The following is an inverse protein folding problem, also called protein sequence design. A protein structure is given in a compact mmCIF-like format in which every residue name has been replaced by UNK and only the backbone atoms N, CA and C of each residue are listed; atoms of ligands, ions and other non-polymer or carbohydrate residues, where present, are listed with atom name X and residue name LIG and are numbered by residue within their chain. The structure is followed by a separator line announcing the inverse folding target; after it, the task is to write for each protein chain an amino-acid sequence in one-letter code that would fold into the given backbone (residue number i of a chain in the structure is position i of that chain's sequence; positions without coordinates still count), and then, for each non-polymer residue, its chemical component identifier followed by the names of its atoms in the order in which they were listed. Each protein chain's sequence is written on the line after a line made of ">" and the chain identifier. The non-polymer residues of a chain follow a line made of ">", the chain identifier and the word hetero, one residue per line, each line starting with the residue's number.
data_IF_493966403547
#
_entry.id   IF_493966403547
#
_cell.length_a   1.000
_cell.length_b   1.000
_cell.length_c   1.000
_cell.angle_alpha   90.00
_cell.angle_beta   90.00
_cell.angle_gamma   90.00
#
_symmetry.space_group_name_H-M   'P 1'
#
loop_
_entity.id
_entity.type
_entity.pdbx_description
1 polymer ?
#
# COMPACT_ATOMS: atom_id res chain seq x y z
N UNK A 1 13.16 22.14 15.39
CA UNK A 1 12.76 20.76 15.11
C UNK A 1 13.71 19.73 15.38
N UNK A 2 13.97 18.79 16.19
CA UNK A 2 15.13 18.00 16.02
C UNK A 2 14.70 16.60 15.13
N UNK A 3 16.08 16.19 14.84
CA UNK A 3 16.20 15.57 13.22
C UNK A 3 15.70 14.45 13.26
N UNK A 4 15.05 13.76 14.52
CA UNK A 4 14.27 12.56 14.30
C UNK A 4 12.83 12.83 14.05
N UNK A 5 12.11 13.97 14.56
CA UNK A 5 10.76 14.66 14.37
C UNK A 5 10.96 15.18 12.96
N UNK A 6 12.15 15.20 12.20
CA UNK A 6 11.72 15.85 11.30
C UNK A 6 12.08 14.39 9.88
N UNK A 7 12.74 13.44 10.15
CA UNK A 7 12.67 12.11 9.68
C UNK A 7 11.64 11.43 9.73
N UNK A 8 11.08 11.27 10.42
CA UNK A 8 9.27 10.81 10.93
C UNK A 8 8.33 11.52 10.03
N UNK A 9 8.75 13.10 9.94
CA UNK A 9 7.51 13.50 8.66
C UNK A 9 8.01 13.08 7.26
N UNK A 10 9.44 13.90 6.88
CA UNK A 10 9.89 13.21 5.70
C UNK A 10 9.45 11.82 5.00
N UNK A 11 10.40 10.94 5.79
CA UNK A 11 10.97 9.58 4.96
C UNK A 11 8.71 9.23 4.69
N UNK A 12 8.13 9.14 5.56
CA UNK A 12 6.63 8.98 4.64
C UNK A 12 6.20 9.44 3.63
N UNK A 13 6.80 10.59 3.50
CA UNK A 13 6.35 11.77 2.24
C UNK A 13 7.28 10.75 0.96
N UNK A 14 9.02 10.91 1.14
CA UNK A 14 9.64 10.51 0.58
C UNK A 14 9.45 8.74 -0.30
N UNK A 15 8.30 8.12 0.36
CA UNK A 15 8.07 7.32 0.29
C UNK A 15 6.60 7.07 -0.61
N UNK A 16 5.70 8.01 -0.82
CA UNK A 16 4.91 8.13 -1.35
C UNK A 16 5.59 8.35 -2.83
N UNK A 17 6.06 9.43 -2.95
CA UNK A 17 6.72 9.70 -4.38
C UNK A 17 7.99 8.29 -5.14
N UNK A 18 8.16 7.11 -3.92
CA UNK A 18 8.84 6.30 -4.43
C UNK A 18 8.11 5.31 -5.11
N UNK A 19 7.14 5.38 -4.04
CA UNK A 19 5.59 4.16 -4.36
C UNK A 19 5.01 4.93 -6.26
N UNK A 20 4.83 6.22 -6.25
CA UNK A 20 4.83 6.72 -7.56
C UNK A 20 5.75 6.71 -8.60
N UNK A 21 7.02 6.56 -8.46
CA UNK A 21 7.67 6.41 -9.58
C UNK A 21 7.95 4.62 -9.79
N UNK A 22 7.95 4.07 -8.93
CA UNK A 22 7.71 2.34 -9.32
C UNK A 22 6.24 1.88 -9.96
N UNK A 23 5.07 2.61 -9.56
CA UNK A 23 4.28 2.68 -10.85
C UNK A 23 4.20 3.30 -11.50
N UNK A 24 4.89 4.34 -11.94
CA UNK A 24 4.98 4.11 -13.42
C UNK A 24 6.12 3.81 -14.41
N UNK A 25 7.29 3.66 -13.58
CA UNK A 25 8.12 2.56 -14.53
C UNK A 25 7.86 1.49 -14.80
N UNK A 26 7.08 0.19 -14.10
CA UNK A 26 6.03 -0.26 -14.63
C UNK A 26 5.05 -0.55 -14.86
N UNK A 27 4.65 1.16 -15.44
CA UNK A 27 3.74 1.26 -16.77
C UNK A 27 4.54 1.48 -18.31
N UNK A 28 5.66 1.92 -18.29
CA UNK A 28 6.50 2.12 -18.82
C UNK A 28 7.28 1.12 -19.91
N UNK A 29 7.64 -0.12 -18.33
CA UNK A 29 7.47 -1.21 -18.62
C UNK A 29 6.68 -2.08 -19.59
N UNK A 30 5.52 -2.18 -19.31
CA UNK A 30 4.29 -2.55 -19.63
C UNK A 30 3.59 -1.93 -21.28
N UNK A 31 4.31 -0.54 -20.99
CA UNK A 31 4.10 0.31 -22.26
C UNK A 31 3.93 -0.94 -24.17
N UNK A 32 5.02 -1.53 -23.96
CA UNK A 32 5.28 -2.62 -24.87
C UNK A 32 4.27 -3.94 -25.37
N UNK A 33 3.42 -4.02 -24.40
CA UNK A 33 2.57 -5.22 -25.01
C UNK A 33 0.94 -4.54 -25.30
N UNK A 34 1.36 -3.21 -25.30
CA UNK A 34 -0.16 -2.77 -25.80
C UNK A 34 -0.09 -2.69 -27.48
N UNK A 35 1.33 -2.91 -27.91
CA UNK A 35 1.28 -3.21 -29.53
C UNK A 35 0.85 -4.15 -29.57
N UNK A 36 0.01 -5.17 -29.18
CA UNK A 36 -0.48 -6.34 -29.63
C UNK A 36 0.65 -7.60 -29.48
N UNK A 37 1.39 -7.03 -28.50
CA UNK A 37 2.71 -8.37 -27.80
C UNK A 37 1.85 -8.96 -26.94
N UNK A 38 1.91 -9.91 -26.54
CA UNK A 38 1.45 -11.03 -25.69
C UNK A 38 2.30 -10.74 -24.32
N UNK A 39 1.70 -10.37 -23.33
CA UNK A 39 2.15 -10.17 -21.93
C UNK A 39 3.15 -11.37 -21.48
N UNK A 40 3.84 -11.40 -21.10
CA UNK A 40 4.74 -12.43 -20.42
C UNK A 40 3.91 -13.03 -19.33
N UNK A 41 4.17 -14.20 -19.00
CA UNK A 41 3.25 -14.73 -17.89
C UNK A 41 3.98 -14.36 -16.59
N UNK A 42 5.23 -13.68 -16.61
CA UNK A 42 5.95 -13.35 -15.38
C UNK A 42 6.61 -11.75 -16.24
N UNK A 43 5.85 -10.90 -15.06
CA UNK A 43 6.12 -9.65 -15.34
C UNK A 43 7.02 -9.18 -14.73
N UNK A 44 8.06 -8.47 -15.55
CA UNK A 44 8.95 -7.13 -14.38
C UNK A 44 8.15 -6.20 -14.05
N UNK A 45 7.66 -5.47 -14.34
CA UNK A 45 6.55 -4.52 -13.34
C UNK A 45 6.15 -4.94 -12.97
N UNK A 46 5.66 -6.26 -12.48
CA UNK A 46 4.83 -6.94 -11.34
C UNK A 46 5.91 -6.01 -9.93
N UNK A 47 7.10 -6.70 -10.58
CA UNK A 47 8.21 -6.67 -9.54
C UNK A 47 8.96 -5.60 -9.32
N UNK A 48 8.64 -4.70 -9.98
CA UNK A 48 9.07 -3.55 -9.97
C UNK A 48 8.20 -2.37 -9.17
N UNK A 49 6.66 -2.77 -9.09
CA UNK A 49 6.09 -2.33 -7.87
C UNK A 49 5.86 -2.64 -7.15
N UNK A 50 6.11 -4.38 -6.84
CA UNK A 50 6.54 -5.09 -5.22
C UNK A 50 8.04 -4.09 -4.58
N UNK A 51 8.95 -4.13 -5.42
CA UNK A 51 10.51 -3.51 -4.75
C UNK A 51 9.65 -2.02 -4.57
N UNK A 52 9.11 -1.22 -5.30
CA UNK A 52 8.98 -0.33 -5.11
C UNK A 52 7.99 0.74 -3.31
N UNK A 53 6.94 -0.50 -3.88
CA UNK A 53 6.08 -0.69 -2.33
C UNK A 53 6.80 -1.23 -1.26
N UNK A 54 7.49 -2.01 -1.38
CA UNK A 54 8.14 -2.39 -0.51
C UNK A 54 9.61 -1.61 0.53
N UNK A 55 9.93 -0.68 -0.69
CA UNK A 55 10.89 0.70 -0.13
C UNK A 55 10.06 1.37 0.29
N UNK A 56 9.12 1.72 -0.25
CA UNK A 56 8.00 2.96 0.53
C UNK A 56 7.43 2.18 1.61
N UNK A 57 7.08 1.08 1.85
CA UNK A 57 6.58 0.26 3.67
C UNK A 57 7.55 0.96 4.53
N UNK A 58 9.05 0.21 3.77
CA UNK A 58 10.24 0.22 4.96
C UNK A 58 10.48 1.57 5.53
N UNK A 59 10.52 2.95 4.25
CA UNK A 59 11.10 3.85 4.49
C UNK A 59 9.92 4.89 5.75
N UNK A 60 8.81 4.27 5.68
CA UNK A 60 7.18 4.71 6.47
C UNK A 60 7.80 4.04 7.74
N UNK A 61 8.10 2.93 7.79
CA UNK A 61 8.59 2.21 9.23
C UNK A 61 9.88 2.74 9.66
N UNK A 62 10.71 2.77 8.80
CA UNK A 62 11.83 4.12 9.53
C UNK A 62 11.28 5.31 10.12
N UNK A 63 10.50 5.91 9.24
CA UNK A 63 10.35 7.16 10.34
C UNK A 63 9.20 6.89 11.07
N UNK A 64 8.50 6.01 11.04
CA UNK A 64 7.77 6.01 12.37
C UNK A 64 8.48 5.08 13.63
N UNK A 65 9.62 4.62 13.64
CA UNK A 65 10.26 3.90 14.87
C UNK A 65 11.01 5.11 15.19
N UNK A 66 11.42 6.35 14.05
CA UNK A 66 12.13 7.59 14.88
C UNK A 66 11.12 8.29 15.82
N UNK A 67 10.36 8.55 15.13
CA UNK A 67 8.71 9.76 15.67
C UNK A 67 8.41 9.03 16.91
N UNK A 68 8.43 7.20 16.83
CA UNK A 68 7.87 6.39 18.32
C UNK A 68 8.62 6.58 19.66
N UNK A 69 10.17 6.38 19.05
CA UNK A 69 11.16 6.43 20.27
C UNK A 69 11.39 8.00 20.82
N UNK A 70 11.20 9.30 20.12
CA UNK A 70 10.66 10.22 20.49
C UNK A 70 9.66 10.89 21.06
N UNK A 71 8.54 10.02 20.58
CA UNK A 71 6.68 10.39 21.63
C UNK A 71 6.88 9.39 22.57
N UNK A 72 7.54 8.34 22.82
CA UNK A 72 7.77 8.17 24.30
C UNK A 72 8.93 8.99 25.28
N UNK A 73 9.64 9.92 24.60
CA UNK A 73 10.54 11.02 25.29
C UNK A 73 9.62 11.96 26.05
N UNK A 74 9.16 12.74 24.85
CA UNK A 74 8.81 13.95 24.53
C UNK A 74 7.04 13.95 23.90
N UNK A 75 6.29 12.97 24.30
CA UNK A 75 4.83 13.01 23.86
C UNK A 75 4.35 13.93 24.11
N UNK A 76 3.96 14.89 25.09
CA UNK A 76 3.33 16.53 25.46
C UNK A 76 3.94 17.22 24.75
N UNK A 77 4.88 17.27 23.50
CA UNK A 77 5.20 18.47 22.65
C UNK A 77 4.14 18.19 21.16
N UNK A 78 3.40 19.10 20.84
CA UNK A 78 2.23 19.03 20.12
C UNK A 78 2.96 18.60 18.50
N UNK A 79 4.16 19.59 17.98
CA UNK A 79 4.92 18.65 16.89
C UNK A 79 5.13 17.10 16.72
N UNK A 80 5.14 16.78 18.17
CA UNK A 80 5.91 15.08 18.29
C UNK A 80 4.64 14.63 17.84
N UNK A 81 3.92 14.50 18.95
CA UNK A 81 2.31 14.23 19.12
C UNK A 81 1.79 13.98 17.23
N UNK A 82 2.21 15.26 17.10
CA UNK A 82 1.19 15.17 15.06
C UNK A 82 2.35 14.70 14.42
N UNK A 83 3.53 14.65 14.52
CA UNK A 83 4.37 13.80 13.66
C UNK A 83 4.44 12.09 13.78
N UNK A 84 4.05 11.54 15.20
CA UNK A 84 3.42 10.23 15.41
C UNK A 84 2.45 9.94 14.83
N UNK A 85 0.97 10.96 15.09
CA UNK A 85 -0.02 10.04 14.35
C UNK A 85 -0.01 9.88 12.70
N UNK A 86 0.46 10.81 12.13
CA UNK A 86 0.73 10.94 10.88
C UNK A 86 1.56 10.24 10.34
N UNK A 87 2.75 9.51 10.50
CA UNK A 87 3.42 8.63 10.75
C UNK A 87 3.12 7.31 10.68
N UNK A 88 1.93 7.04 12.02
CA UNK A 88 1.21 5.75 12.18
C UNK A 88 0.22 5.86 10.93
N UNK A 89 -0.64 6.91 10.52
CA UNK A 89 -1.38 6.83 9.56
C UNK A 89 -0.92 6.83 8.44
N UNK A 90 0.35 7.01 7.74
CA UNK A 90 1.52 6.60 6.80
C UNK A 90 1.25 4.88 6.52
N UNK A 91 1.74 4.03 7.92
CA UNK A 91 1.85 2.58 8.47
C UNK A 91 0.91 2.10 7.57
N UNK A 92 -0.37 2.35 8.24
CA UNK A 92 -1.49 2.41 7.51
C UNK A 92 -1.93 2.30 6.11
N UNK A 93 -1.61 3.60 5.85
CA UNK A 93 -1.68 3.76 4.35
C UNK A 93 -0.89 3.09 2.82
N UNK A 94 0.60 2.96 3.72
CA UNK A 94 0.93 1.64 2.84
C UNK A 94 1.39 0.57 2.82
N UNK A 95 0.77 0.11 4.19
CA UNK A 95 -0.30 -1.51 3.91
C UNK A 95 -1.47 -1.63 2.78
N UNK A 96 -2.50 -0.66 3.19
CA UNK A 96 -3.63 -0.77 1.92
C UNK A 96 -2.86 -0.85 0.76
N UNK A 97 -2.21 -0.03 0.27
CA UNK A 97 -1.20 0.28 -1.08
C UNK A 97 -0.77 -1.60 -1.40
N UNK A 98 0.10 -1.97 -0.27
CA UNK A 98 -0.07 -3.39 -0.07
C UNK A 98 -0.39 -4.05 -0.53
N UNK A 99 -1.87 -4.54 0.20
CA UNK A 99 -3.32 -4.88 -0.13
C UNK A 99 -3.70 -4.75 -1.20
N UNK A 100 -3.97 -3.92 -2.06
CA UNK A 100 -4.30 -3.22 -3.44
C UNK A 100 -3.32 -4.11 -4.20
N UNK A 101 -2.31 -3.97 -4.36
CA UNK A 101 -0.78 -4.71 -5.23
C UNK A 101 -1.08 -6.17 -5.29
N UNK A 102 -1.63 -6.85 -3.87
CA UNK A 102 -1.60 -8.08 -4.07
C UNK A 102 -3.17 -8.89 -4.70
N UNK A 103 -3.92 -7.79 -4.74
CA UNK A 103 -5.37 -8.13 -5.10
C UNK A 103 -5.17 -8.08 -6.52
N UNK A 104 -4.91 -6.78 -6.97
CA UNK A 104 -4.61 -6.48 -8.06
C UNK A 104 -3.93 -7.58 -9.16
N UNK A 105 -2.78 -8.20 -8.56
CA UNK A 105 -2.06 -9.14 -9.27
C UNK A 105 -2.61 -10.48 -9.11
N UNK A 106 -3.53 -10.91 -8.45
CA UNK A 106 -4.47 -11.94 -8.07
C UNK A 106 -5.56 -11.80 -8.85
N UNK A 107 -6.28 -10.42 -9.55
CA UNK A 107 -7.37 -10.35 -10.49
C UNK A 107 -6.35 -10.91 -12.09
N UNK A 108 -5.54 -9.94 -11.68
CA UNK A 108 -4.82 -9.45 -13.46
C UNK A 108 -4.17 -11.40 -13.42
N UNK A 109 -4.00 -12.40 -12.75
CA UNK A 109 -3.44 -13.79 -12.96
C UNK A 109 -5.01 -14.49 -13.93
N UNK A 110 -6.08 -14.23 -13.39
CA UNK A 110 -7.30 -14.54 -14.62
C UNK A 110 -7.22 -14.61 -15.56
N UNK A 111 -7.43 -12.85 -15.95
CA UNK A 111 -6.80 -12.38 -17.78
C UNK A 111 -5.87 -12.75 -18.52
N UNK A 112 -5.00 -13.97 -18.09
CA UNK A 112 -3.70 -14.14 -18.77
C UNK A 112 -4.45 -15.26 -19.85
N UNK A 113 -5.78 -15.91 -19.97
CA UNK A 113 -5.76 -16.53 -20.76
C UNK A 113 -7.02 -16.20 -21.68
N UNK A 114 -7.49 -15.24 -21.98
CA UNK A 114 -8.37 -14.71 -23.15
C UNK A 114 -7.40 -13.84 -24.19
N UNK A 115 -7.09 -14.70 -25.19
CA UNK A 115 -6.87 -14.58 -26.43
C UNK A 115 -7.77 -14.83 -27.76
N UNK A 116 -7.83 -14.18 -29.07
CA UNK A 116 -8.61 -14.42 -29.71
C UNK A 116 -8.10 -15.73 -30.64
N UNK A 117 -6.80 -15.81 -30.85
CA UNK A 117 -5.44 -16.88 -31.21
C UNK A 117 -5.32 -17.90 -30.46
N UNK A 118 -5.42 -18.14 -29.00
CA UNK A 118 -5.40 -19.12 -28.29
C UNK A 118 -6.13 -19.21 -26.93
N UNK A 119 -7.11 -20.16 -27.56
CA UNK A 119 -8.71 -20.53 -26.92
C UNK A 119 -8.13 -20.57 -25.36
N UNK A 120 -9.19 -20.09 -24.25
CA UNK A 120 -9.90 -20.66 -23.33
C UNK A 120 -8.85 -21.59 -22.97
N UNK A 121 -8.03 -21.87 -21.74
CA UNK A 121 -7.27 -22.91 -21.38
C UNK A 121 -5.95 -23.33 -21.98
N UNK A 122 -5.36 -22.29 -22.17
CA UNK A 122 -3.86 -22.61 -22.29
C UNK A 122 -2.91 -22.68 -21.04
N UNK A 123 -2.10 -24.34 -20.77
CA UNK A 123 -1.84 -24.41 -19.36
C UNK A 123 -0.78 -23.41 -19.30
N UNK A 124 -0.85 -22.41 -18.30
CA UNK A 124 0.63 -21.80 -17.96
C UNK A 124 1.67 -22.73 -16.73
N UNK A 125 3.01 -22.73 -17.63
CA UNK A 125 3.46 -23.40 -16.69
C UNK A 125 3.46 -23.18 -15.45
N UNK A 126 3.86 -24.20 -14.25
CA UNK A 126 3.59 -24.08 -13.24
C UNK A 126 4.68 -22.91 -12.07
N UNK A 127 5.88 -22.93 -12.93
CA UNK A 127 6.87 -21.76 -12.57
C UNK A 127 6.60 -20.45 -13.17
N UNK A 128 5.76 -20.27 -14.16
CA UNK A 128 5.49 -19.37 -14.68
C UNK A 128 4.38 -18.86 -13.64
N UNK A 129 3.44 -19.56 -13.26
CA UNK A 129 2.50 -18.97 -12.53
C UNK A 129 3.02 -18.86 -10.91
N UNK A 130 3.88 -19.61 -10.41
CA UNK A 130 4.38 -19.11 -9.12
C UNK A 130 5.34 -18.49 -9.09
N UNK A 131 6.42 -17.50 -10.43
CA UNK A 131 6.90 -16.55 -10.53
C UNK A 131 5.96 -15.24 -10.63
N UNK A 132 5.07 -15.35 -11.55
CA UNK A 132 4.14 -14.52 -12.04
C UNK A 132 3.30 -13.86 -10.85
N UNK A 133 2.45 -14.78 -10.26
CA UNK A 133 1.30 -14.17 -9.51
C UNK A 133 1.40 -14.86 -7.62
N UNK A 134 2.28 -16.01 -7.42
CA UNK A 134 2.13 -16.39 -5.97
C UNK A 134 3.28 -16.21 -5.58
N UNK A 135 4.34 -16.11 -6.45
CA UNK A 135 5.61 -15.34 -5.49
C UNK A 135 5.65 -13.72 -5.06
N UNK A 136 5.16 -13.39 -5.77
CA UNK A 136 4.51 -11.88 -4.89
C UNK A 136 3.20 -11.15 -4.21
N UNK A 137 2.69 -12.21 -4.25
CA UNK A 137 1.47 -12.12 -3.36
C UNK A 137 1.93 -12.73 -1.93
N UNK A 138 3.12 -14.06 -1.95
CA UNK A 138 3.49 -14.40 -0.58
C UNK A 138 4.50 -13.19 -0.09
N UNK A 139 5.49 -12.68 -0.87
CA UNK A 139 6.65 -11.31 -0.56
C UNK A 139 5.70 -10.29 0.09
N UNK A 140 5.01 -9.77 -0.65
CA UNK A 140 4.04 -8.88 -0.33
C UNK A 140 3.28 -9.10 1.23
N UNK A 141 2.71 -10.07 1.40
CA UNK A 141 1.86 -10.98 2.52
C UNK A 141 3.22 -10.54 3.78
N UNK A 142 3.94 -11.73 3.31
CA UNK A 142 5.38 -11.66 4.13
C UNK A 142 5.94 -10.01 4.84
N UNK A 143 6.00 -8.93 3.63
CA UNK A 143 6.07 -7.51 4.19
C UNK A 143 5.09 -6.82 5.01
N UNK A 144 3.76 -6.74 4.37
CA UNK A 144 2.44 -6.68 5.62
C UNK A 144 3.11 -7.15 6.95
N UNK A 145 2.58 -8.18 7.32
CA UNK A 145 3.07 -8.91 8.67
C UNK A 145 4.66 -8.28 9.02
N UNK A 146 5.46 -8.42 8.29
CA UNK A 146 6.72 -8.15 8.70
C UNK A 146 6.43 -5.59 9.37
N UNK A 147 5.96 -5.69 8.65
CA UNK A 147 6.05 -4.01 8.76
C UNK A 147 4.79 -3.98 10.18
N UNK A 148 3.58 -4.67 10.20
CA UNK A 148 2.58 -4.64 11.08
C UNK A 148 3.32 -5.05 12.39
N UNK A 149 4.24 -6.01 12.66
CA UNK A 149 4.88 -6.33 13.82
C UNK A 149 5.63 -5.68 14.30
N UNK A 150 6.23 -4.90 13.54
CA UNK A 150 7.75 -4.26 13.72
C UNK A 150 7.12 -2.64 13.96
N UNK A 151 5.48 -2.15 13.60
CA UNK A 151 5.16 -0.94 13.81
C UNK A 151 4.16 -1.07 15.29
N UNK A 152 3.96 -2.45 15.67
CA UNK A 152 2.82 -2.51 16.69
C UNK A 152 3.36 -3.38 17.74
N UNK A 153 4.48 -4.34 18.00
CA UNK A 153 4.58 -5.29 18.89
C UNK A 153 6.06 -4.80 19.11
N UNK A 154 6.87 -4.03 18.43
CA UNK A 154 7.98 -3.90 18.51
C UNK A 154 8.31 -2.41 18.53
N UNK A 155 7.38 -1.37 19.30
CA UNK A 155 7.19 0.05 19.19
C UNK A 155 7.62 0.49 21.10
N UNK A 156 8.62 1.12 21.50
CA UNK A 156 8.80 1.96 22.35
C UNK A 156 7.99 2.60 23.11
N UNK A 157 7.24 3.39 22.56
CA UNK A 157 6.42 4.11 23.29
C UNK A 157 5.06 3.30 24.17
N UNK A 158 5.07 2.06 24.25
CA UNK A 158 4.25 1.28 25.25
C UNK A 158 5.13 -0.46 25.27
N UNK A 159 5.53 -0.22 26.05
CA UNK A 159 6.14 -1.00 26.38
C UNK A 159 4.42 -2.35 26.95
N UNK A 160 4.41 -3.40 26.55
CA UNK A 160 3.67 -4.58 27.04
C UNK A 160 4.23 -5.03 28.05
N UNK A 161 3.69 -4.77 28.97
CA UNK A 161 3.90 -5.36 30.76
C UNK A 161 4.33 -7.02 30.59
N UNK A 162 5.97 -7.24 30.88
CA UNK A 162 6.76 -8.36 31.18
C UNK A 162 7.86 -8.76 29.85
N UNK A 163 8.19 -7.38 29.35
CA UNK A 163 9.38 -7.28 28.27
C UNK A 163 10.58 -7.57 28.86
N UNK A 164 10.39 -7.83 30.11
CA UNK A 164 12.04 -8.09 30.53
C UNK A 164 12.67 -9.57 30.58
N UNK A 165 11.96 -10.32 29.73
CA UNK A 165 12.56 -11.93 29.79
C UNK A 165 12.78 -11.75 28.31
N UNK A 166 13.66 -12.68 28.25
CA UNK A 166 14.67 -12.70 26.84
C UNK A 166 13.81 -13.86 25.96
N UNK A 167 12.28 -13.25 25.51
CA UNK A 167 12.04 -13.89 24.59
C UNK A 167 10.04 -12.59 24.70
N UNK A 168 8.92 -13.14 23.23
CA UNK A 168 7.81 -12.55 23.22
C UNK A 168 7.03 -12.94 24.51
N UNK A 169 6.56 -12.16 25.51
CA UNK A 169 5.61 -12.08 26.41
C UNK A 169 4.07 -13.20 25.64
N UNK A 170 3.46 -13.71 26.48
CA UNK A 170 2.26 -14.40 26.01
C UNK A 170 1.32 -14.05 25.63
N UNK A 171 0.99 -12.53 26.00
CA UNK A 171 0.73 -11.57 25.54
C UNK A 171 1.09 -11.30 23.79
N UNK A 172 2.21 -10.67 23.74
CA UNK A 172 2.71 -10.44 22.65
C UNK A 172 2.51 -11.35 21.75
N UNK A 173 2.77 -12.35 21.98
CA UNK A 173 2.48 -13.82 21.05
C UNK A 173 0.86 -14.01 20.67
N UNK A 174 0.28 -13.42 21.27
CA UNK A 174 -1.16 -13.83 21.10
C UNK A 174 -1.45 -12.35 20.15
N UNK A 175 -1.15 -11.40 20.23
CA UNK A 175 -1.14 -10.15 19.52
C UNK A 175 -0.20 -10.59 18.40
N UNK A 176 0.85 -11.07 18.12
CA UNK A 176 1.42 -11.31 16.89
C UNK A 176 0.43 -11.99 16.16
N UNK A 177 0.20 -13.42 16.65
CA UNK A 177 -0.96 -14.26 16.10
C UNK A 177 -1.95 -13.66 15.38
N UNK A 178 -2.64 -12.35 16.19
CA UNK A 178 -4.02 -11.89 16.03
C UNK A 178 -3.74 -11.29 15.12
N UNK A 179 -2.60 -10.32 14.34
CA UNK A 179 -2.69 -9.69 13.59
C UNK A 179 -2.29 -10.14 12.27
N UNK A 180 -1.61 -11.11 12.67
CA UNK A 180 -0.07 -11.73 11.18
C UNK A 180 -1.70 -13.25 10.87
N UNK A 181 -2.81 -13.57 11.66
CA UNK A 181 -3.26 -14.67 11.05
C UNK A 181 -3.87 -14.42 9.98
N UNK A 182 -5.20 -12.85 9.76
CA UNK A 182 -5.95 -12.76 8.71
C UNK A 182 -5.22 -12.61 7.53
N UNK A 183 -3.95 -11.90 7.73
CA UNK A 183 -3.37 -11.68 6.17
C UNK A 183 -2.60 -12.94 5.95
N UNK A 184 -1.77 -13.90 6.68
CA UNK A 184 -1.34 -15.21 6.26
C UNK A 184 -2.58 -15.85 5.71
N UNK A 185 -3.72 -15.77 6.43
CA UNK A 185 -4.96 -16.83 5.90
C UNK A 185 -5.00 -16.26 4.87
N UNK A 186 -5.43 -14.90 4.67
CA UNK A 186 -6.12 -14.26 2.99
C UNK A 186 -5.11 -14.73 1.77
N UNK A 187 -3.70 -14.56 2.33
CA UNK A 187 -2.60 -14.83 1.15
C UNK A 187 -2.81 -16.38 0.69
N UNK A 188 -3.06 -17.60 1.96
CA UNK A 188 -3.07 -19.09 1.72
C UNK A 188 -4.29 -19.05 0.90
N UNK A 189 -5.27 -18.51 1.32
CA UNK A 189 -6.81 -18.43 0.72
C UNK A 189 -6.88 -18.05 -0.91
N UNK A 190 -5.88 -16.98 -1.43
CA UNK A 190 -6.03 -16.47 -2.33
C UNK A 190 -5.25 -17.41 -3.55
N UNK A 191 -3.92 -17.67 -3.16
CA UNK A 191 -3.00 -19.15 -3.50
C UNK A 191 -3.84 -20.44 -4.36
N UNK A 192 -4.86 -20.56 -3.01
CA UNK A 192 -5.51 -21.99 -3.29
C UNK A 192 -6.68 -21.65 -4.22
N UNK A 193 -7.21 -20.58 -4.32
CA UNK A 193 -7.96 -20.03 -5.14
C UNK A 193 -7.71 -20.02 -6.54
N UNK A 194 -6.51 -19.58 -7.03
CA UNK A 194 -5.86 -19.50 -8.65
C UNK A 194 -5.56 -20.94 -8.65
N UNK A 195 -5.03 -21.75 -7.75
CA UNK A 195 -4.42 -23.26 -8.00
C UNK A 195 -5.98 -24.27 -8.54
N UNK A 196 -7.23 -23.89 -7.27
CA UNK A 196 -8.39 -24.28 -8.07
C UNK A 196 -8.73 -24.14 -9.47
N UNK A 197 -8.44 -23.03 -9.78
CA UNK A 197 -8.79 -22.06 -10.90
C UNK A 197 -7.92 -22.69 -12.17
N UNK A 198 -6.68 -23.07 -11.98
CA UNK A 198 -5.68 -23.96 -12.76
C UNK A 198 -6.31 -25.62 -13.14
N UNK A 199 -6.68 -25.93 -12.28
CA UNK A 199 -7.25 -26.90 -11.97
C UNK A 199 -8.47 -27.44 -12.78
N UNK A 200 -9.85 -26.64 -12.75
CA UNK A 200 -10.81 -26.21 -13.24
C UNK A 200 -10.74 -26.26 -15.01
N UNK A 201 -10.34 -24.71 -15.19
CA UNK A 201 -9.91 -24.52 -16.33
C UNK A 201 -11.27 -23.57 -16.49
N UNK A 202 -12.25 -23.56 -16.28
CA UNK A 202 -13.53 -22.94 -15.88
C UNK A 202 -13.42 -21.48 -15.84
N UNK A 203 -14.56 -20.91 -15.95
CA UNK A 203 -14.50 -19.44 -15.38
C UNK A 203 -14.27 -19.69 -14.05
N UNK A 204 -14.09 -18.54 -12.73
CA UNK A 204 -14.70 -18.87 -11.78
C UNK A 204 -15.72 -18.89 -11.89
N UNK A 205 -15.98 -20.26 -11.06
CA UNK A 205 -17.10 -21.13 -10.39
C UNK A 205 -18.06 -20.29 -8.95
N UNK A 206 -18.44 -19.82 -8.81
CA UNK A 206 -19.39 -18.84 -7.37
C UNK A 206 -18.82 -19.65 -6.77
N UNK A 207 -18.60 -20.92 -6.27
CA UNK A 207 -18.02 -21.59 -5.54
C UNK A 207 -16.83 -21.92 -4.67
N UNK A 208 -15.86 -21.16 -5.59
CA UNK A 208 -14.51 -20.70 -5.57
C UNK A 208 -14.28 -19.73 -4.88
N UNK A 209 -15.07 -18.60 -5.26
CA UNK A 209 -15.36 -17.33 -4.41
C UNK A 209 -15.95 -17.76 -2.96
N UNK A 210 -16.82 -18.15 -2.87
CA UNK A 210 -17.56 -18.87 -1.36
C UNK A 210 -16.28 -19.99 -0.72
N UNK A 211 -15.00 -20.94 -1.91
CA UNK A 211 -14.24 -21.07 -0.39
C UNK A 211 -12.85 -20.17 -0.29
N UNK A 212 -13.02 -18.97 -1.02
CA UNK A 212 -11.41 -18.03 -0.42
C UNK A 212 -12.13 -17.18 0.49
N UNK A 213 -13.46 -17.04 0.29
CA UNK A 213 -14.16 -15.87 1.45
C UNK A 213 -14.41 -16.95 2.86
N UNK A 214 -14.47 -17.95 2.70
CA UNK A 214 -14.72 -18.55 3.84
C UNK A 214 -13.32 -18.88 4.28
N UNK A 215 -12.38 -19.37 3.78
CA UNK A 215 -11.29 -19.20 4.64
C UNK A 215 -10.31 -18.51 4.99
N UNK A 216 -10.90 -16.86 3.70
CA UNK A 216 -10.88 -15.53 5.02
C UNK A 216 -11.29 -15.35 6.19
N UNK A 217 -12.59 -15.55 5.70
CA UNK A 217 -13.32 -15.65 7.22
C UNK A 217 -12.97 -16.33 8.65
N UNK A 218 -12.56 -16.98 8.03
CA UNK A 218 -11.84 -18.25 9.11
C UNK A 218 -10.45 -17.75 9.77
N UNK A 219 -10.00 -17.07 9.02
CA UNK A 219 -8.50 -16.37 9.59
C UNK A 219 -8.84 -15.64 10.08
N UNK A 220 -10.03 -14.60 9.86
CA UNK A 220 -10.22 -12.89 10.70
C UNK A 220 -10.67 -13.71 12.25
N UNK A 221 -12.06 -14.24 12.21
CA UNK A 221 -12.22 -15.16 13.14
C UNK A 221 -11.18 -15.88 14.42
N UNK A 222 -9.98 -16.30 13.91
CA UNK A 222 -9.39 -17.06 14.66
C UNK A 222 -8.71 -15.43 15.18
N UNK A 223 -7.88 -14.92 14.05
CA UNK A 223 -6.79 -14.35 14.43
C UNK A 223 -7.72 -12.86 15.75
N UNK A 224 -9.02 -13.03 15.40
CA UNK A 224 -9.62 -11.77 16.85
C UNK A 224 -9.57 -12.63 17.90
N UNK A 225 -10.36 -13.53 17.50
CA UNK A 225 -10.00 -14.68 18.98
C UNK A 225 -8.45 -14.37 19.58
N UNK A 226 -7.84 -14.49 19.03
CA UNK A 226 -5.89 -14.08 19.50
C UNK A 226 -6.00 -12.67 20.07
N UNK A 227 -6.51 -11.63 19.28
CA UNK A 227 -6.26 -10.57 20.08
C UNK A 227 -6.81 -9.93 20.81
N UNK A 228 -8.16 -10.83 21.13
CA UNK A 228 -8.81 -10.33 22.38
C UNK A 228 -8.48 -11.69 23.54
N UNK A 229 -8.03 -12.19 23.58
CA UNK A 229 -7.15 -12.67 24.74
C UNK A 229 -6.49 -11.94 25.06
N UNK A 230 -5.29 -11.10 24.05
CA UNK A 230 -4.39 -10.08 24.40
C UNK A 230 -5.01 -8.84 25.10
N UNK A 231 -6.17 -8.35 25.19
CA UNK A 231 -6.67 -7.43 25.00
C UNK A 231 -7.53 -7.64 26.87
N UNK A 232 -6.88 -8.09 27.33
CA UNK A 232 -7.83 -8.68 29.03
C UNK A 232 -6.18 -8.12 29.75
N UNK A 233 -5.65 -7.27 29.78
CA UNK A 233 -4.71 -6.30 29.97
C UNK A 233 -4.67 -5.37 29.83
N UNK A 234 -5.54 -4.49 30.94
CA UNK A 234 -5.92 -3.39 31.48
C UNK A 234 -6.30 -2.48 30.36
N UNK A 235 -7.38 -1.75 30.41
CA UNK A 235 -7.47 -0.79 29.39
C UNK A 235 -6.78 0.40 29.53
N UNK A 236 -6.18 1.29 28.80
CA UNK A 236 -5.63 3.09 29.34
C UNK A 236 -7.14 3.41 28.63
N UNK A 237 -7.66 3.68 30.11
CA UNK A 237 -8.93 5.06 30.40
C UNK A 237 -8.20 6.36 29.24
N UNK A 238 -8.85 6.61 28.62
CA UNK A 238 -8.15 8.02 27.45
C UNK A 238 -9.01 8.70 28.37
N UNK A 239 -8.76 9.94 28.72
CA UNK A 239 -9.15 11.51 29.01
C UNK A 239 -9.96 12.07 28.54
N UNK A 240 -11.28 12.53 28.45
CA UNK A 240 -12.18 12.83 27.81
C UNK A 240 -11.85 14.46 27.05
N UNK A 241 -11.80 14.53 25.70
CA UNK A 241 -11.49 15.69 25.04
C UNK A 241 -12.24 16.30 25.29
N UNK A 242 -11.60 18.13 25.47
CA UNK A 242 -12.58 19.52 25.53
C UNK A 242 -13.16 19.66 24.10
N UNK A 243 -14.38 19.80 24.27
CA UNK A 243 -15.30 20.64 23.19
C UNK A 243 -15.39 21.79 22.87
N UNK A 244 -14.74 22.70 22.07
CA UNK A 244 -15.05 23.84 21.73
C UNK A 244 -14.26 24.53 20.62
N UNK A 245 -13.07 25.44 21.18
CA UNK A 245 -12.14 25.55 20.10
C UNK A 245 -11.15 24.39 19.60
N UNK A 246 -11.43 23.31 19.35
CA UNK A 246 -10.88 22.36 18.76
C UNK A 246 -11.42 21.71 17.76
N UNK A 247 -12.45 22.16 17.74
CA UNK A 247 -13.76 21.73 16.19
C UNK A 247 -13.32 22.78 15.10
N UNK A 248 -12.81 23.72 14.81
CA UNK A 248 -12.57 24.46 13.55
C UNK A 248 -10.64 23.76 13.10
N UNK A 249 -10.19 23.76 13.99
CA UNK A 249 -8.45 23.35 13.84
C UNK A 249 -8.97 21.62 13.38
N UNK A 250 -9.99 20.74 14.20
CA UNK A 250 -10.22 19.47 13.76
C UNK A 250 -11.19 19.52 11.67
N UNK A 251 -11.58 19.67 11.81
CA UNK A 251 -12.47 20.18 10.64
C UNK A 251 -11.29 20.75 9.05
N UNK A 252 -10.50 21.96 9.74
CA UNK A 252 -9.10 21.64 8.81
C UNK A 252 -8.56 20.89 8.88
N UNK A 253 -8.39 20.12 9.95
CA UNK A 253 -6.87 18.62 9.81
C UNK A 253 -7.97 17.18 8.69
N UNK A 254 -8.81 17.34 9.05
CA UNK A 254 -9.70 16.71 8.02
C UNK A 254 -10.06 17.07 6.57
N UNK A 255 -10.83 17.88 6.45
CA UNK A 255 -10.19 18.85 4.99
C UNK A 255 -8.55 18.83 4.32
N UNK A 256 -7.19 19.11 4.94
CA UNK A 256 -6.47 18.44 4.74
C UNK A 256 -5.93 17.11 4.36
N UNK A 257 -6.63 16.59 5.13
CA UNK A 257 -6.66 15.38 5.26
C UNK A 257 -7.23 14.42 3.50
N UNK A 258 -8.23 14.41 3.51
CA UNK A 258 -8.94 14.63 2.39
C UNK A 258 -8.53 15.08 1.22
N UNK A 259 -8.41 16.59 1.08
CA UNK A 259 -7.19 17.17 0.11
C UNK A 259 -6.22 16.13 -0.39
N UNK A 260 -5.39 15.77 0.64
CA UNK A 260 -3.76 15.33 0.46
C UNK A 260 -4.46 14.14 -0.10
N UNK A 261 -5.17 13.30 -0.14
CA UNK A 261 -5.73 11.66 -0.39
C UNK A 261 -6.29 11.97 -1.82
N UNK A 262 -6.83 12.78 -1.93
CA UNK A 262 -7.76 12.75 -3.54
C UNK A 262 -6.44 13.54 -4.18
N UNK A 263 -6.01 14.58 -3.92
CA UNK A 263 -5.45 14.75 -5.08
C UNK A 263 -3.44 13.60 -5.08
N UNK A 264 -3.29 13.05 -4.11
CA UNK A 264 -1.98 11.98 -3.97
C UNK A 264 -3.16 10.82 -5.54
N UNK A 265 -4.15 10.77 -5.20
CA UNK A 265 -4.99 9.29 -6.06
C UNK A 265 -4.69 10.25 -7.44
N UNK A 266 -5.24 11.25 -7.87
CA UNK A 266 -5.03 12.03 -8.79
C UNK A 266 -4.00 12.26 -9.26
N UNK A 267 -3.15 12.26 -8.97
CA UNK A 267 -1.21 12.47 -9.20
C UNK A 267 -0.96 10.84 -10.20
N UNK A 268 -1.52 9.97 -9.13
CA UNK A 268 -0.99 8.70 -9.61
C UNK A 268 -2.10 8.21 -11.06
N UNK A 269 -3.55 8.69 -10.94
CA UNK A 269 -3.97 8.39 -11.76
C UNK A 269 -3.56 8.81 -13.17
N UNK A 270 -3.55 9.99 -13.05
CA UNK A 270 -2.54 11.11 -14.29
C UNK A 270 -1.15 10.73 -14.89
N UNK A 271 -0.39 9.98 -13.93
CA UNK A 271 1.03 9.85 -14.62
C UNK A 271 0.74 8.47 -15.53
N UNK A 272 -0.45 7.35 -14.69
CA UNK A 272 -0.63 6.01 -15.54
C UNK A 272 -1.57 6.75 -16.52
N UNK A 273 -2.51 7.76 -16.86
CA UNK A 273 -3.04 7.82 -17.77
C UNK A 273 -1.87 8.90 -19.00
N UNK A 274 -0.91 9.29 -18.34
CA UNK A 274 -0.31 10.11 -18.92
C UNK A 274 0.63 8.81 -20.00
N UNK A 275 1.24 7.70 -19.22
CA UNK A 275 2.01 6.90 -19.88
C UNK A 275 0.83 6.06 -20.80
N UNK A 276 -0.21 5.31 -20.67
CA UNK A 276 -1.05 5.09 -21.73
C UNK A 276 -1.64 5.56 -22.56
N UNK A 277 -1.74 6.99 -22.12
CA UNK A 277 -1.61 7.73 -24.25
C UNK A 277 -0.42 7.82 -24.60
N UNK A 278 0.70 7.53 -24.21
CA UNK A 278 1.99 7.10 -25.52
C UNK A 278 1.29 5.90 -26.34
N UNK A 279 0.31 5.14 -26.13
CA UNK A 279 -0.21 4.12 -27.15
C UNK A 279 -1.14 4.30 -28.20
N UNK A 280 -0.89 4.82 -29.37
CA UNK A 280 -1.54 5.14 -30.50
C UNK A 280 -2.37 3.75 -30.54
N UNK A 281 -4.04 4.05 -30.61
CA UNK A 281 -4.68 2.67 -31.11
C UNK A 281 -5.77 3.40 -32.54
N UNK A 282 -5.12 3.77 -33.61
CA UNK A 282 -5.84 3.64 -34.78
C UNK A 282 -7.16 3.08 -34.91
N UNK A 283 -7.97 3.50 -35.42
CA UNK A 283 -9.37 3.21 -35.82
C UNK A 283 -9.16 2.35 -36.89
N UNK A 284 -10.03 1.38 -36.79
CA UNK A 284 -10.36 0.45 -37.89
C UNK A 284 -11.08 1.10 -38.95
N UNK A 285 -10.74 1.30 -40.72
CA UNK A 285 -11.41 1.93 -41.39
C UNK A 285 -11.61 0.62 -42.52
N UNK A 286 -12.74 0.63 -42.98
CA UNK A 286 -12.72 -0.32 -43.80
C UNK A 286 -12.58 -1.93 -43.48
N UNK A 287 -13.14 -2.64 -42.21
CA UNK A 287 -12.51 -3.83 -41.79
C UNK A 287 -10.72 -3.89 -41.66
N UNK A 288 -10.18 -2.83 -41.79
CA UNK A 288 -8.91 -2.94 -42.09
C UNK A 288 -8.29 -2.04 -41.12
N UNK A 289 -7.89 -3.25 -39.41
CA UNK A 289 -7.44 -2.56 -38.56
C UNK A 289 -5.64 -2.02 -38.30
N UNK A 290 -5.43 -0.92 -38.53
CA UNK A 290 -3.98 -0.89 -38.18
C UNK A 290 -3.49 -1.45 -36.92
N UNK A 291 -1.91 -1.80 -36.49
CA UNK A 291 -1.40 -1.59 -35.52
C UNK A 291 -1.00 -0.75 -34.81
N UNK A 292 -1.40 -0.86 -33.27
CA UNK A 292 -1.31 -0.09 -32.49
C UNK A 292 0.40 0.09 -32.28
N UNK A 293 0.50 1.66 -32.45
CA UNK A 293 1.83 2.23 -32.03
C UNK A 293 2.49 2.96 -30.83
N UNK A 294 3.72 3.01 -30.34
CA UNK A 294 4.42 3.85 -29.25
C UNK A 294 4.45 5.05 -30.04
N UNK A 295 3.70 6.42 -28.98
CA UNK A 295 4.19 7.66 -29.58
C UNK A 295 5.63 7.99 -28.63
N UNK A 296 6.31 9.05 -29.20
CA UNK A 296 7.44 9.61 -28.75
C UNK A 296 6.89 10.11 -27.96
N UNK A 297 7.64 10.54 -26.33
CA UNK A 297 7.62 11.61 -25.37
C UNK A 297 7.88 12.53 -25.49
N UNK A 298 7.29 13.11 -26.43
CA UNK A 298 7.86 14.63 -27.21
C UNK A 298 7.60 15.55 -25.68
N UNK A 299 8.65 16.85 -25.79
CA UNK A 299 8.34 17.81 -24.77
C UNK A 299 6.74 17.75 -23.98
N UNK A 300 6.13 18.56 -25.50
CA UNK A 300 4.46 18.66 -24.98
C UNK A 300 4.06 17.72 -23.95
N UNK A 301 4.33 16.25 -24.29
CA UNK A 301 3.89 15.25 -23.45
C UNK A 301 4.28 15.30 -22.17
N UNK A 302 5.53 15.97 -21.81
CA UNK A 302 6.32 15.55 -20.31
C UNK A 302 5.44 17.21 -19.78
N UNK A 303 5.44 18.68 -20.46
CA UNK A 303 4.82 19.70 -19.97
C UNK A 303 3.30 19.53 -19.71
N UNK A 304 2.64 19.06 -20.56
CA UNK A 304 1.26 18.76 -20.19
C UNK A 304 0.45 17.58 -19.70
N UNK A 305 1.38 16.49 -19.91
CA UNK A 305 0.61 15.20 -18.61
C UNK A 305 1.55 14.75 -17.99
N UNK A 306 3.15 14.69 -17.91
CA UNK A 306 3.91 14.14 -16.73
C UNK A 306 3.66 14.82 -15.75
N UNK A 307 4.06 16.11 -15.95
CA UNK A 307 4.69 17.11 -15.14
C UNK A 307 3.56 18.13 -14.16
N UNK A 308 2.59 18.12 -14.62
CA UNK A 308 1.28 18.32 -13.57
C UNK A 308 0.73 16.96 -12.86
N UNK A 309 1.13 16.16 -13.38
CA UNK A 309 1.09 14.53 -12.48
C UNK A 309 1.94 14.60 -11.37
N UNK A 310 2.90 15.16 -11.62
CA UNK A 310 4.18 14.94 -10.72
C UNK A 310 4.07 16.14 -9.32
N UNK A 311 3.64 17.04 -10.18
CA UNK A 311 3.69 18.11 -9.21
C UNK A 311 2.21 18.15 -8.76
N UNK A 312 1.22 17.61 -8.42
CA UNK A 312 0.21 17.39 -7.80
C UNK A 312 0.70 16.81 -6.64
N UNK A 313 1.69 15.83 -6.88
CA UNK A 313 2.57 14.69 -6.33
C UNK A 313 3.04 16.15 -4.34
N UNK A 314 4.01 16.49 -5.83
CA UNK A 314 5.00 17.56 -4.54
C UNK A 314 3.97 18.67 -3.82
N UNK A 315 2.93 18.59 -4.53
CA UNK A 315 1.93 19.78 -3.67
C UNK A 315 1.31 19.21 -2.55
N UNK A 316 0.89 17.95 -2.83
CA UNK A 316 0.55 17.54 -1.60
C UNK A 316 1.61 17.18 -0.30
N UNK A 317 3.30 16.76 -0.70
CA UNK A 317 4.09 16.50 0.33
C UNK A 317 4.53 17.76 0.95
N UNK A 318 4.47 19.11 0.02
CA UNK A 318 4.73 20.04 0.48
C UNK A 318 3.61 21.12 1.31
N UNK A 319 2.26 20.73 1.24
CA UNK A 319 1.14 21.05 1.73
C UNK A 319 1.07 20.45 3.11
N UNK A 320 1.08 18.62 3.32
CA UNK A 320 1.46 18.26 4.37
C UNK A 320 2.58 18.55 5.39
N UNK A 321 3.69 18.66 4.72
CA UNK A 321 4.56 19.08 5.63
C UNK A 321 4.32 20.34 6.61
N UNK A 322 4.08 21.49 5.65
CA UNK A 322 3.63 22.81 6.21
C UNK A 322 2.47 23.14 7.41
N UNK A 323 1.59 22.04 6.56
CA UNK A 323 0.41 21.52 7.72
C UNK A 323 0.67 21.16 8.94
N UNK A 324 1.91 20.08 9.10
CA UNK A 324 2.24 19.63 10.29
C UNK A 324 2.96 20.70 11.04
N UNK A 325 4.13 20.99 10.28
CA UNK A 325 4.89 22.37 10.63
C UNK A 325 4.16 23.65 11.52
N UNK A 326 3.25 24.27 10.63
CA UNK A 326 3.12 25.45 11.00
C UNK A 326 1.75 25.31 12.14
N UNK A 327 1.29 24.36 11.97
CA UNK A 327 -0.23 24.03 13.17
C UNK A 327 0.71 23.73 14.50
N UNK A 328 1.81 23.23 14.60
CA UNK A 328 2.65 23.37 16.00
C UNK A 328 3.36 24.08 16.17
N UNK A 329 3.48 25.33 15.75
CA UNK A 329 5.02 26.13 15.99
C UNK A 329 4.06 26.50 17.30
N UNK A 330 5.48 26.48 18.24
CA UNK A 330 5.02 27.09 19.49
C UNK A 330 4.96 28.80 19.66
N UNK A 331 4.01 29.24 19.66
CA UNK A 331 3.68 30.79 19.93
C UNK A 331 4.56 31.46 20.73
N UNK A 332 5.57 31.87 20.81
CA UNK A 332 6.86 32.70 21.67
C UNK A 332 5.47 33.84 21.67
N UNK A 333 4.35 33.86 22.75
CA UNK A 333 4.21 35.27 23.31
C UNK A 333 5.12 35.43 24.11
N UNK A 334 5.89 36.52 23.48
CA UNK A 334 6.63 37.56 24.28
C UNK A 334 5.93 38.29 25.07
#
# INVERSE_FOLDING_TARGET
>A
MNRNVRLGLVLPLVALTVAWLATIAAAFIDVQYSLGKQAPNVRVSTYVVLAGLAAASLLVLWGFKLIDAEHHKNGLVPVVRATYRFAGLMIVLALAFDVIFAFTTFIGSFNQGSTPLGGYGASVPILDRFLGVYLPIILVAGLIVFVLLQATLFRKSSAVEGSETKGMSETQKALAIGYALPIIGTAFAVILGIAVYDAQRTSLQGWTWVLILLLVGASIVLGTRSAAKARLAKPVVREPRAMGAVGAVTLNYVLSLVFGGVVSIMSFTFAQAAVSGLVNYPPCIDEVCKDPSILAATPDWWINQMIPAFLLLVLVEAATYLAITSRNKVSVTS
#
